data_IF_338256653595
#
_entry.id   IF_338256653595
#
_cell.length_a   1.000
_cell.length_b   1.000
_cell.length_c   1.000
_cell.angle_alpha   90.00
_cell.angle_beta   90.00
_cell.angle_gamma   90.00
#
_symmetry.space_group_name_H-M   'P 1'
#
loop_
_entity.id
_entity.type
_entity.pdbx_description
1 polymer ?
#
# COMPACT_ATOMS: atom_id res chain seq x y z
N UNK A 1 -9.64 50.71 -5.29
CA UNK A 1 -8.11 49.76 -6.23
C UNK A 1 -7.46 49.25 -5.09
N UNK A 2 -7.36 47.39 -4.98
CA UNK A 2 -6.69 47.30 -4.39
C UNK A 2 -5.15 47.36 -4.49
N UNK A 3 -4.58 47.58 -3.24
CA UNK A 3 -3.19 48.13 -3.16
C UNK A 3 -2.38 47.13 -2.91
N UNK A 4 -1.10 47.55 -4.15
CA UNK A 4 0.34 46.70 -4.01
C UNK A 4 0.56 45.77 -2.36
N UNK A 5 0.72 46.40 -1.41
CA UNK A 5 0.26 46.49 0.07
C UNK A 5 -0.45 45.49 0.36
N UNK A 6 -1.65 45.41 0.11
CA UNK A 6 -3.03 44.30 0.57
C UNK A 6 -2.45 43.04 -0.28
N UNK A 7 -1.32 42.60 -1.30
CA UNK A 7 -1.86 41.54 -1.66
C UNK A 7 -0.37 40.88 -1.02
N UNK A 8 1.16 41.93 -0.82
CA UNK A 8 1.94 41.50 -0.33
C UNK A 8 1.80 40.18 1.38
N UNK A 9 0.64 41.08 1.78
CA UNK A 9 0.42 40.71 3.07
C UNK A 9 -0.26 39.68 3.08
N UNK A 10 -1.09 39.56 1.85
CA UNK A 10 -2.05 38.19 1.80
C UNK A 10 -0.78 36.37 1.43
N UNK A 11 0.14 37.11 0.74
CA UNK A 11 1.41 36.16 0.59
C UNK A 11 2.17 35.80 1.37
N UNK A 12 2.61 36.72 2.30
CA UNK A 12 2.73 36.45 3.64
C UNK A 12 2.33 35.58 4.47
N UNK A 13 0.94 35.71 4.85
CA UNK A 13 -0.17 34.89 5.19
C UNK A 13 -0.31 33.68 5.07
N UNK A 14 -0.22 33.39 3.76
CA UNK A 14 0.00 32.05 3.17
C UNK A 14 0.91 31.59 3.40
N UNK A 15 2.27 31.76 3.19
CA UNK A 15 3.37 31.08 3.56
C UNK A 15 3.59 30.73 4.75
N UNK A 16 3.50 31.94 5.57
CA UNK A 16 3.36 31.11 7.39
C UNK A 16 2.31 30.36 7.53
N UNK A 17 1.08 30.29 7.08
CA UNK A 17 0.43 28.79 6.97
C UNK A 17 0.80 27.84 6.24
N UNK A 18 1.39 27.97 5.36
CA UNK A 18 1.45 26.76 4.37
C UNK A 18 2.99 26.08 5.61
N UNK A 19 4.01 27.02 6.13
CA UNK A 19 4.92 26.27 7.08
C UNK A 19 4.30 25.92 8.34
N UNK A 20 3.40 26.34 8.91
CA UNK A 20 2.86 25.26 10.26
C UNK A 20 2.00 24.40 9.57
N UNK A 21 1.40 24.05 8.48
CA UNK A 21 1.24 22.28 8.30
C UNK A 21 2.64 21.25 7.79
N UNK A 22 3.40 21.90 7.31
CA UNK A 22 4.81 21.20 6.97
C UNK A 22 5.13 20.73 8.30
N UNK A 23 4.96 21.56 8.83
CA UNK A 23 5.97 21.46 10.42
C UNK A 23 4.58 20.12 11.47
N UNK A 24 3.33 20.19 10.90
CA UNK A 24 2.58 19.41 11.79
C UNK A 24 2.71 18.10 11.42
N UNK A 25 2.23 18.02 9.98
CA UNK A 25 2.73 16.56 9.33
C UNK A 25 3.88 16.01 10.01
N UNK A 26 5.21 16.78 9.61
CA UNK A 26 6.54 16.00 9.71
C UNK A 26 6.57 15.63 11.46
N UNK A 27 5.82 16.36 12.69
CA UNK A 27 5.27 15.55 14.10
C UNK A 27 4.48 14.37 14.04
N UNK A 28 3.72 14.35 13.19
CA UNK A 28 2.61 13.57 13.23
C UNK A 28 3.42 12.26 12.67
N UNK A 29 4.55 12.34 11.53
CA UNK A 29 5.21 11.20 11.01
C UNK A 29 5.94 11.12 11.56
N UNK A 30 6.87 11.57 12.30
CA UNK A 30 7.53 11.08 13.18
C UNK A 30 7.23 10.46 14.37
N UNK A 31 6.57 10.94 15.15
CA UNK A 31 5.96 10.14 16.32
C UNK A 31 4.78 9.16 15.90
N UNK A 32 4.56 8.79 14.24
CA UNK A 32 3.51 7.57 14.02
C UNK A 32 4.64 6.94 13.03
N UNK A 33 5.45 6.56 12.60
CA UNK A 33 6.64 6.76 11.83
C UNK A 33 6.48 5.48 11.15
N UNK A 34 6.24 4.42 12.52
CA UNK A 34 6.36 2.71 12.25
C UNK A 34 5.07 2.34 11.81
N UNK A 35 3.71 2.99 12.37
CA UNK A 35 2.56 3.15 11.64
C UNK A 35 2.46 3.75 10.46
N UNK A 36 2.55 4.51 9.88
CA UNK A 36 3.04 5.04 8.51
C UNK A 36 3.49 3.87 7.91
N UNK A 37 5.04 3.69 7.88
CA UNK A 37 5.31 2.70 6.77
C UNK A 37 4.65 1.52 6.78
N UNK A 38 4.55 1.52 7.50
CA UNK A 38 3.83 -0.38 8.01
C UNK A 38 2.70 -0.18 7.22
N UNK A 39 1.50 0.53 7.51
CA UNK A 39 0.24 0.81 6.10
C UNK A 39 0.70 0.89 4.82
N UNK A 40 1.69 1.81 4.40
CA UNK A 40 2.43 1.95 3.25
C UNK A 40 2.64 0.57 2.82
N UNK A 41 3.43 -0.13 3.44
CA UNK A 41 4.13 -1.51 2.96
C UNK A 41 2.92 -1.83 2.41
N UNK A 42 1.91 -2.17 3.87
CA UNK A 42 0.65 -2.77 3.35
C UNK A 42 0.29 -2.94 2.37
N UNK A 43 -0.31 -1.34 1.78
CA UNK A 43 -1.04 -1.35 0.59
C UNK A 43 -0.19 -1.39 -0.38
N UNK A 44 1.46 -1.44 -0.01
CA UNK A 44 1.98 -2.10 -1.54
C UNK A 44 1.69 -3.63 -1.87
N UNK A 45 1.48 -4.35 -0.86
CA UNK A 45 1.17 -5.62 -0.80
C UNK A 45 0.05 -6.04 -1.23
N UNK A 46 -0.93 -5.21 -1.11
CA UNK A 46 -2.18 -5.69 -1.75
C UNK A 46 -2.36 -5.39 -2.87
N UNK A 47 -0.94 -4.33 -3.28
CA UNK A 47 -1.47 -3.83 -4.80
C UNK A 47 -0.58 -4.90 -6.00
N UNK A 48 0.40 -5.52 -5.05
CA UNK A 48 1.33 -7.07 -5.70
C UNK A 48 0.24 -7.89 -5.87
N UNK A 49 -0.41 -7.76 -4.77
CA UNK A 49 -0.99 -9.58 -4.71
C UNK A 49 -2.37 -9.15 -5.66
N UNK A 50 -3.12 -8.32 -5.48
CA UNK A 50 -4.10 -8.68 -6.13
C UNK A 50 -3.52 -8.48 -7.66
N UNK A 51 -2.78 -7.62 -8.63
CA UNK A 51 -2.01 -7.59 -9.48
C UNK A 51 -1.80 -8.74 -10.17
N UNK A 52 -0.92 -9.34 -9.09
CA UNK A 52 -0.50 -10.72 -9.96
C UNK A 52 -1.31 -11.54 -9.62
N UNK A 53 -2.53 -12.11 -8.82
CA UNK A 53 -3.82 -12.85 -9.09
C UNK A 53 -4.16 -12.44 -9.92
N UNK A 54 -4.72 -11.87 -10.51
CA UNK A 54 -4.86 -11.56 -11.64
C UNK A 54 -4.16 -11.69 -13.08
N UNK A 55 -2.86 -11.28 -13.22
CA UNK A 55 -1.97 -11.19 -14.07
C UNK A 55 -1.79 -13.29 -14.09
N UNK A 56 -1.64 -13.98 -12.78
CA UNK A 56 -1.57 -15.09 -12.40
C UNK A 56 -2.89 -15.99 -13.51
N UNK A 57 -4.42 -15.89 -13.26
CA UNK A 57 -5.26 -15.75 -13.90
C UNK A 57 -5.52 -16.04 -15.59
N UNK A 58 -5.06 -14.53 -15.85
CA UNK A 58 -4.76 -14.32 -17.08
C UNK A 58 -3.85 -15.56 -17.98
N UNK A 59 -2.89 -15.41 -17.58
CA UNK A 59 -1.86 -16.03 -18.71
C UNK A 59 -0.81 -17.11 -18.09
N UNK A 60 -1.20 -17.81 -16.58
CA UNK A 60 -0.83 -19.02 -16.47
C UNK A 60 -1.69 -19.79 -16.30
N UNK A 61 -3.06 -19.98 -15.66
CA UNK A 61 -4.20 -20.58 -15.45
C UNK A 61 -5.10 -20.40 -16.36
N UNK A 62 -5.07 -19.97 -17.28
CA UNK A 62 -6.10 -19.22 -18.39
C UNK A 62 -6.93 -20.07 -18.55
N UNK A 63 -8.80 -19.72 -18.81
CA UNK A 63 -9.91 -20.51 -18.43
C UNK A 63 -10.61 -21.17 -19.59
N UNK A 64 -9.72 -21.99 -19.97
CA UNK A 64 -10.21 -22.66 -21.55
C UNK A 64 -9.00 -24.03 -20.90
N UNK A 65 -10.14 -25.54 -21.91
CA UNK A 65 -9.26 -26.68 -21.92
C UNK A 65 -7.83 -26.70 -22.72
N UNK A 66 -7.69 -25.97 -23.61
CA UNK A 66 -6.07 -25.91 -23.90
C UNK A 66 -5.45 -25.38 -22.85
N UNK A 67 -5.85 -24.37 -22.05
CA UNK A 67 -5.04 -23.74 -21.01
C UNK A 67 -5.23 -24.75 -20.18
N UNK A 68 -5.84 -25.26 -19.65
CA UNK A 68 -5.47 -26.79 -18.74
C UNK A 68 -4.63 -27.51 -19.23
N UNK A 69 -4.21 -27.91 -20.42
CA UNK A 69 -3.69 -28.63 -20.90
C UNK A 69 -1.97 -28.24 -21.00
N UNK A 70 -1.80 -26.73 -21.16
CA UNK A 70 -0.34 -25.58 -21.12
C UNK A 70 -0.19 -25.44 -19.98
N UNK A 71 -1.13 -25.94 -18.83
CA UNK A 71 -1.36 -25.23 -17.61
C UNK A 71 0.73 -25.72 -16.84
N UNK A 72 0.63 -26.77 -16.69
CA UNK A 72 1.86 -27.85 -16.11
C UNK A 72 3.31 -26.94 -17.17
N UNK A 73 2.89 -26.88 -18.01
CA UNK A 73 4.51 -26.33 -18.92
C UNK A 73 4.49 -25.00 -18.17
N UNK A 74 3.30 -24.12 -18.32
CA UNK A 74 3.40 -22.64 -18.27
C UNK A 74 3.44 -22.04 -16.82
N UNK A 75 3.22 -23.13 -16.07
CA UNK A 75 3.50 -23.06 -14.62
C UNK A 75 5.04 -22.94 -14.23
N UNK A 76 5.76 -23.79 -15.24
CA UNK A 76 6.67 -23.69 -14.58
C UNK A 76 7.92 -22.73 -15.13
N UNK A 77 7.65 -21.77 -16.00
CA UNK A 77 8.24 -20.76 -16.75
C UNK A 77 8.28 -19.57 -15.07
N UNK A 78 9.33 -18.85 -15.46
CA UNK A 78 10.52 -18.00 -13.84
C UNK A 78 9.32 -17.02 -13.69
N UNK A 79 8.44 -16.45 -14.68
CA UNK A 79 7.17 -15.14 -14.63
C UNK A 79 6.27 -15.91 -14.05
N UNK A 80 5.87 -17.12 -14.48
CA UNK A 80 4.16 -17.67 -13.38
C UNK A 80 4.77 -18.28 -12.05
N UNK A 81 6.10 -18.72 -11.96
CA UNK A 81 7.06 -19.14 -10.44
C UNK A 81 7.03 -18.08 -9.70
N UNK A 82 7.45 -16.56 -10.35
CA UNK A 82 7.20 -15.58 -9.59
C UNK A 82 6.05 -15.00 -9.49
N UNK A 83 4.75 -15.01 -9.82
CA UNK A 83 3.58 -14.62 -9.51
C UNK A 83 3.15 -15.39 -8.58
N UNK A 84 3.44 -16.84 -8.55
CA UNK A 84 2.61 -17.78 -7.56
C UNK A 84 3.42 -17.46 -6.22
N UNK A 85 4.94 -16.80 -6.31
CA UNK A 85 5.69 -16.83 -5.03
C UNK A 85 4.84 -15.33 -4.29
N UNK A 86 4.41 -14.57 -5.14
CA UNK A 86 3.73 -12.97 -4.75
C UNK A 86 2.22 -13.28 -4.09
N UNK A 87 1.84 -14.07 -4.42
CA UNK A 87 0.98 -14.51 -4.50
C UNK A 87 0.87 -14.96 -2.84
N UNK A 88 1.78 -16.34 -2.66
CA UNK A 88 1.33 -17.02 -1.42
C UNK A 88 2.25 -16.52 -0.69
N UNK A 89 3.59 -15.64 -0.89
CA UNK A 89 4.08 -15.07 0.21
C UNK A 89 3.48 -13.16 0.75
N UNK A 90 2.63 -12.71 -0.30
CA UNK A 90 1.59 -12.08 -0.22
C UNK A 90 0.70 -12.01 0.34
N UNK A 91 0.10 -12.87 0.39
CA UNK A 91 -1.19 -13.21 1.46
C UNK A 91 -0.84 -13.87 2.52
N UNK A 92 0.43 -14.46 2.93
CA UNK A 92 0.86 -14.43 4.30
C UNK A 92 1.17 -13.19 4.93
N UNK A 93 2.15 -12.71 4.05
CA UNK A 93 2.39 -10.95 4.99
C UNK A 93 1.41 -10.00 5.32
N UNK A 94 0.33 -10.31 4.44
CA UNK A 94 -1.10 -9.02 4.32
C UNK A 94 -1.59 -9.91 5.80
N UNK A 95 -2.03 -11.45 6.46
CA UNK A 95 -2.49 -11.99 6.71
C UNK A 95 -1.94 -11.36 7.94
N UNK A 96 -0.23 -11.98 8.16
CA UNK A 96 0.53 -11.45 9.27
C UNK A 96 -0.03 -9.84 10.28
N UNK A 97 0.52 -8.78 9.16
CA UNK A 97 -0.06 -7.92 9.14
C UNK A 97 -1.82 -7.35 10.02
N UNK A 98 -2.87 -8.21 9.50
CA UNK A 98 -4.06 -7.92 10.16
C UNK A 98 -4.11 -8.58 11.75
N UNK A 99 -3.29 -9.69 11.86
CA UNK A 99 -3.01 -10.51 13.12
C UNK A 99 -2.63 -8.96 13.95
N UNK A 100 -1.67 -8.74 13.42
CA UNK A 100 -0.96 -7.38 14.74
C UNK A 100 -1.92 -6.59 14.73
N UNK A 101 -3.05 -6.00 13.91
CA UNK A 101 -4.10 -5.29 14.09
C UNK A 101 -4.92 -5.58 15.32
N UNK A 102 -5.30 -7.32 14.70
CA UNK A 102 -6.38 -7.79 15.54
C UNK A 102 -5.82 -7.86 17.29
N UNK A 103 -4.53 -8.49 16.82
CA UNK A 103 -3.92 -8.38 19.02
C UNK A 103 -3.70 -7.06 19.37
N UNK A 104 -3.62 -5.96 18.66
CA UNK A 104 -3.96 -4.69 19.13
C UNK A 104 -5.53 -4.32 19.53
N UNK A 105 -6.20 -4.70 18.82
CA UNK A 105 -7.96 -4.91 19.28
C UNK A 105 -8.22 -5.07 20.78
N UNK A 106 -7.57 -6.45 20.63
CA UNK A 106 -7.93 -7.81 21.73
C UNK A 106 -7.55 -7.02 23.05
N UNK A 107 -6.22 -6.47 22.82
CA UNK A 107 -5.11 -6.00 23.80
C UNK A 107 -5.98 -4.75 24.22
N UNK A 108 -6.85 -3.58 23.77
CA UNK A 108 -7.23 -2.70 24.04
C UNK A 108 -9.01 -3.02 24.69
N UNK A 109 -9.66 -3.91 24.17
CA UNK A 109 -10.47 -4.08 24.58
C UNK A 109 -10.63 -5.09 26.29
N UNK A 110 -9.30 -5.72 26.58
CA UNK A 110 -9.18 -6.25 27.72
C UNK A 110 -8.50 -5.70 28.58
N UNK A 111 -7.96 -4.62 28.28
CA UNK A 111 -7.65 -3.86 29.38
C UNK A 111 -8.49 -2.65 29.63
#
# INVERSE_FOLDING_TARGET
>A
MRTRSYYKKQNEIKTTHKYNYMELIKNIYNYNKILVNTTLIYAAWITIHYTSSHLYSTYCTNLSLWGFITSPIIVTTPVCRGLSWIIYTGSEKIFNMWNVGGTLILNYISS
#
